data_IF_844307420268
#
_entry.id   IF_844307420268
#
_cell.length_a   1.000
_cell.length_b   1.000
_cell.length_c   1.000
_cell.angle_alpha   90.00
_cell.angle_beta   90.00
_cell.angle_gamma   90.00
#
_symmetry.space_group_name_H-M   'P 1'
#
loop_
_entity.id
_entity.type
_entity.pdbx_description
1 polymer ?
#
# COMPACT_ATOMS: atom_id res chain seq x y z
N UNK A 1 -6.00 -8.99 -30.98
CA UNK A 1 -4.70 -8.54 -29.67
C UNK A 1 -5.28 -10.43 -28.97
N UNK A 2 -4.61 -11.19 -28.20
CA UNK A 2 -4.25 -12.24 -27.47
C UNK A 2 -4.73 -11.88 -25.98
N UNK A 3 -5.83 -12.62 -25.59
CA UNK A 3 -6.57 -11.92 -24.06
C UNK A 3 -5.24 -12.17 -23.35
N UNK A 4 -4.82 -11.49 -22.67
CA UNK A 4 -3.62 -11.59 -21.38
C UNK A 4 -3.62 -12.49 -20.26
N UNK A 5 -3.38 -13.52 -20.71
CA UNK A 5 -2.85 -15.05 -19.71
C UNK A 5 -2.66 -14.53 -18.69
N UNK A 6 -3.80 -15.14 -17.45
CA UNK A 6 -4.09 -15.42 -16.18
C UNK A 6 -3.17 -15.45 -15.33
N UNK A 7 -1.84 -15.76 -15.99
CA UNK A 7 -0.86 -15.96 -15.42
C UNK A 7 0.71 -15.27 -15.43
N UNK A 8 0.71 -13.78 -15.37
CA UNK A 8 1.58 -13.01 -15.93
C UNK A 8 1.55 -11.91 -14.87
N UNK A 9 2.72 -11.70 -14.08
CA UNK A 9 2.80 -10.24 -13.36
C UNK A 9 3.25 -9.33 -14.81
N UNK A 10 2.12 -8.11 -14.66
CA UNK A 10 2.73 -7.00 -15.05
C UNK A 10 2.90 -5.95 -14.35
N UNK A 11 3.93 -5.74 -14.52
CA UNK A 11 4.68 -4.26 -14.01
C UNK A 11 4.79 -3.12 -14.66
N UNK A 12 4.18 -2.23 -14.86
CA UNK A 12 4.40 -0.96 -15.81
C UNK A 12 5.85 0.15 -14.69
N UNK A 13 6.78 -0.20 -15.53
CA UNK A 13 8.06 0.58 -15.58
C UNK A 13 7.83 2.32 -16.20
N UNK A 14 7.86 3.38 -14.93
CA UNK A 14 8.00 4.22 -16.28
C UNK A 14 9.58 4.90 -16.15
N UNK A 15 9.33 5.36 -17.31
CA UNK A 15 11.07 5.93 -17.98
C UNK A 15 10.63 7.49 -18.36
N UNK A 16 10.92 7.88 -17.35
CA UNK A 16 10.87 9.70 -17.54
C UNK A 16 9.34 10.11 -17.56
N UNK A 17 8.61 10.08 -17.30
CA UNK A 17 7.55 10.62 -17.09
C UNK A 17 6.22 10.60 -18.23
N UNK A 18 6.71 10.20 -19.17
CA UNK A 18 6.02 10.46 -20.88
C UNK A 18 5.39 9.45 -21.28
N UNK A 19 5.93 8.26 -21.04
CA UNK A 19 5.06 7.03 -21.76
C UNK A 19 5.15 5.73 -20.66
N UNK A 20 3.78 5.04 -21.02
CA UNK A 20 3.86 3.74 -20.35
C UNK A 20 3.95 2.94 -21.04
N UNK A 21 5.06 2.30 -20.54
CA UNK A 21 5.69 0.45 -21.38
C UNK A 21 5.25 -0.50 -20.05
N UNK A 22 4.59 -1.13 -20.82
CA UNK A 22 3.57 -2.83 -19.77
C UNK A 22 4.55 -3.56 -20.10
N UNK A 23 6.01 -3.66 -18.98
CA UNK A 23 6.65 -4.92 -19.16
C UNK A 23 6.16 -6.07 -18.28
N UNK A 24 6.09 -7.29 -19.61
CA UNK A 24 5.71 -8.85 -18.50
C UNK A 24 6.54 -8.88 -17.84
N UNK A 25 6.94 -9.29 -16.81
CA UNK A 25 8.18 -9.28 -15.96
C UNK A 25 8.22 -11.00 -15.77
N UNK A 26 7.21 -11.93 -15.71
CA UNK A 26 7.77 -13.01 -15.45
C UNK A 26 6.37 -13.76 -15.83
N UNK A 27 6.19 -15.61 -16.05
CA UNK A 27 5.28 -15.70 -15.54
C UNK A 27 5.19 -16.64 -14.06
N UNK A 28 4.84 -16.17 -13.69
CA UNK A 28 3.87 -16.31 -12.07
C UNK A 28 2.75 -16.12 -11.56
N UNK A 29 1.86 -17.42 -11.44
CA UNK A 29 0.94 -17.08 -11.24
C UNK A 29 0.31 -16.21 -10.22
N UNK A 30 0.17 -15.50 -10.34
CA UNK A 30 -0.18 -14.34 -9.21
C UNK A 30 -1.42 -14.04 -8.79
N UNK A 31 -2.23 -14.80 -9.19
CA UNK A 31 -3.81 -15.53 -8.54
C UNK A 31 -3.71 -15.84 -7.27
N UNK A 32 -2.61 -16.36 -7.15
CA UNK A 32 -2.31 -16.75 -5.50
C UNK A 32 -2.00 -15.78 -4.22
N UNK A 33 -1.69 -14.66 -4.91
CA UNK A 33 -1.24 -13.93 -3.96
C UNK A 33 -1.68 -12.73 -3.55
N UNK A 34 -2.00 -12.42 -2.70
CA UNK A 34 -3.36 -11.50 -1.80
C UNK A 34 -2.75 -10.18 -1.25
N UNK A 35 -1.01 -10.10 -1.23
CA UNK A 35 0.26 -9.32 -0.40
C UNK A 35 0.78 -9.05 -1.45
N UNK A 36 1.22 -7.20 -1.43
CA UNK A 36 2.50 -7.33 -2.09
C UNK A 36 3.06 -6.18 -1.42
N UNK A 37 4.36 -6.64 -0.98
CA UNK A 37 5.50 -5.16 -0.24
C UNK A 37 6.54 -4.92 -1.18
N UNK A 38 6.66 -3.68 -1.43
CA UNK A 38 7.73 -2.79 -2.61
C UNK A 38 8.97 -2.57 -1.29
N UNK A 39 9.91 -2.73 -2.22
CA UNK A 39 11.51 -3.03 -1.36
C UNK A 39 12.45 -2.21 -2.33
N UNK A 40 13.15 -1.47 -1.75
CA UNK A 40 14.00 -0.47 -2.91
C UNK A 40 15.11 -1.85 -4.09
N UNK A 41 14.62 -2.80 -3.69
CA UNK A 41 15.32 -3.77 -4.43
C UNK A 41 14.34 -4.74 -5.28
N UNK A 42 13.39 -4.22 -5.19
CA UNK A 42 12.30 -5.32 -5.69
C UNK A 42 10.77 -5.61 -5.07
N UNK A 43 10.40 -6.51 -5.33
CA UNK A 43 8.75 -6.80 -4.89
C UNK A 43 8.38 -8.07 -3.99
N UNK A 44 8.05 -8.01 -2.73
CA UNK A 44 7.60 -9.42 -2.20
C UNK A 44 6.21 -9.60 -2.68
N UNK A 45 6.13 -10.58 -2.98
CA UNK A 45 4.68 -11.28 -3.15
C UNK A 45 4.29 -12.28 -1.97
N UNK A 46 3.57 -12.00 -1.66
CA UNK A 46 2.96 -13.13 -0.31
C UNK A 46 1.59 -13.53 -0.42
N UNK A 47 1.21 -14.74 0.06
CA UNK A 47 -0.12 -15.25 0.40
C UNK A 47 0.29 -16.38 1.80
N UNK A 48 -0.77 -16.96 2.49
CA UNK A 48 -0.91 -17.72 3.43
C UNK A 48 -0.27 -19.14 2.98
N UNK A 49 0.39 -19.24 2.08
CA UNK A 49 1.38 -20.51 1.28
C UNK A 49 2.36 -20.45 1.30
N UNK A 50 2.88 -19.26 0.69
CA UNK A 50 4.32 -19.09 -0.19
C UNK A 50 4.62 -17.51 0.24
N UNK A 51 5.71 -17.44 -0.42
CA UNK A 51 6.27 -15.77 -0.88
C UNK A 51 7.32 -15.76 -2.06
N UNK A 52 7.30 -15.03 -2.65
CA UNK A 52 8.47 -14.57 -3.48
C UNK A 52 9.00 -13.57 -4.18
N UNK A 53 10.40 -13.41 -3.93
CA UNK A 53 10.86 -11.67 -4.24
C UNK A 53 11.31 -12.07 -5.27
N UNK A 54 10.92 -11.04 -6.55
CA UNK A 54 10.51 -10.60 -7.67
C UNK A 54 11.93 -9.11 -7.98
N UNK A 55 12.63 -9.82 -8.83
CA UNK A 55 13.31 -8.47 -9.07
C UNK A 55 13.38 -8.32 -10.60
N UNK A 56 12.40 -7.20 -10.99
CA UNK A 56 11.95 -6.77 -12.03
C UNK A 56 13.07 -6.45 -12.94
N UNK A 57 13.75 -5.50 -12.54
CA UNK A 57 15.34 -5.31 -13.49
C UNK A 57 16.38 -6.62 -14.14
N UNK A 58 15.86 -7.44 -13.13
CA UNK A 58 17.40 -8.69 -13.69
C UNK A 58 15.92 -9.85 -13.85
N UNK A 59 14.59 -9.52 -13.82
CA UNK A 59 13.98 -10.68 -14.13
C UNK A 59 14.27 -12.50 -13.52
N UNK A 60 14.17 -11.79 -12.07
CA UNK A 60 14.21 -12.81 -11.62
C UNK A 60 13.45 -13.34 -10.01
N UNK A 61 12.89 -14.57 -10.10
CA UNK A 61 12.16 -14.93 -8.92
C UNK A 61 12.60 -15.77 -7.94
N UNK A 62 13.09 -15.24 -6.69
CA UNK A 62 13.18 -16.12 -5.65
C UNK A 62 12.51 -17.00 -4.54
N UNK A 63 12.24 -17.93 -4.60
CA UNK A 63 11.35 -17.99 -3.24
C UNK A 63 11.58 -18.30 -2.42
N UNK A 64 11.17 -18.21 -0.88
CA UNK A 64 11.34 -18.21 0.22
C UNK A 64 11.07 -19.11 1.34
N UNK A 65 11.30 -20.13 1.55
CA UNK A 65 10.10 -21.00 2.81
C UNK A 65 9.93 -20.01 3.63
N UNK A 66 8.52 -19.99 3.66
CA UNK A 66 7.33 -18.38 4.34
C UNK A 66 7.42 -19.51 5.82
N UNK A 67 7.32 -18.56 6.42
CA UNK A 67 6.85 -18.44 8.08
C UNK A 67 5.24 -17.34 8.10
N UNK A 68 4.44 -18.37 8.41
CA UNK A 68 2.63 -17.85 8.49
C UNK A 68 3.30 -16.73 9.40
N UNK A 69 2.18 -15.46 8.93
CA UNK A 69 2.41 -14.33 9.64
C UNK A 69 0.59 -14.31 9.73
N UNK A 70 -0.18 -13.53 10.57
CA UNK A 70 -1.42 -13.38 11.11
C UNK A 70 -2.07 -13.00 9.55
N UNK A 71 -2.93 -14.07 9.40
CA UNK A 71 -4.11 -13.47 8.03
C UNK A 71 -4.58 -11.94 8.27
N UNK A 72 -4.76 -11.50 7.02
CA UNK A 72 -4.65 -9.75 7.22
C UNK A 72 -3.55 -8.58 7.46
N UNK A 73 -2.76 -9.00 8.17
CA UNK A 73 -1.90 -8.10 8.64
C UNK A 73 -1.64 -7.35 7.56
N UNK A 74 -1.28 -5.85 7.73
CA UNK A 74 -1.02 -5.22 6.81
C UNK A 74 0.43 -5.27 6.35
N UNK A 75 0.90 -4.92 5.57
CA UNK A 75 2.82 -5.31 5.37
C UNK A 75 3.66 -4.15 4.99
N UNK A 76 4.69 -4.20 5.32
CA UNK A 76 5.65 -3.02 4.63
C UNK A 76 6.90 -3.20 5.33
N UNK A 77 7.96 -2.62 4.37
CA UNK A 77 9.11 -2.99 4.18
C UNK A 77 9.72 -1.72 4.88
N UNK A 78 10.55 -2.04 6.13
CA UNK A 78 11.37 -0.51 6.99
C UNK A 78 12.44 -1.68 7.06
N UNK A 79 13.44 -0.45 6.97
CA UNK A 79 15.27 -0.83 7.19
C UNK A 79 15.24 -2.26 7.19
N UNK A 80 15.14 -2.54 6.14
CA UNK A 80 15.52 -4.38 5.55
C UNK A 80 14.78 -5.29 5.87
N UNK A 81 13.17 -5.01 6.71
CA UNK A 81 12.50 -6.00 7.57
C UNK A 81 11.27 -5.97 6.66
N UNK A 82 10.36 -6.49 7.11
CA UNK A 82 8.89 -6.92 6.40
C UNK A 82 8.55 -6.49 7.95
N UNK A 83 7.11 -5.94 7.98
CA UNK A 83 7.20 -5.69 9.37
C UNK A 83 5.19 -6.16 8.99
N UNK A 84 4.36 -6.62 9.72
CA UNK A 84 3.23 -6.74 9.76
C UNK A 84 2.54 -6.31 10.95
N UNK A 85 1.50 -5.66 10.91
CA UNK A 85 0.39 -4.67 11.53
C UNK A 85 -0.73 -5.55 11.60
N UNK A 86 -1.22 -5.23 12.64
CA UNK A 86 -2.98 -5.94 12.92
C UNK A 86 -2.44 -7.81 12.88
N UNK A 87 -3.84 -7.92 12.11
CA UNK A 87 -3.72 -9.13 11.51
C UNK A 87 -5.75 -9.53 11.71
N UNK A 88 -6.28 -10.82 12.11
CA UNK A 88 -7.12 -10.96 12.14
C UNK A 88 -8.31 -10.50 13.40
N UNK A 89 -9.22 -9.89 13.14
CA UNK A 89 -9.99 -8.43 13.47
C UNK A 89 -8.85 -7.46 14.40
N UNK A 90 -10.05 -7.09 14.90
CA UNK A 90 -9.23 -5.28 15.80
C UNK A 90 -7.82 -6.04 16.82
N UNK A 91 -6.59 -5.97 16.25
CA UNK A 91 -5.57 -6.09 17.16
C UNK A 91 -4.27 -5.68 17.41
N UNK A 92 -3.56 -5.61 18.19
CA UNK A 92 -2.41 -4.71 18.74
C UNK A 92 -1.48 -5.05 17.86
N UNK A 93 -1.35 -6.36 17.65
CA UNK A 93 -0.06 -7.01 17.11
C UNK A 93 0.70 -6.74 16.07
N UNK A 94 1.96 -6.36 16.16
CA UNK A 94 3.12 -6.10 15.29
C UNK A 94 4.41 -7.29 15.48
N UNK A 95 4.76 -7.65 14.38
CA UNK A 95 5.98 -8.49 14.40
C UNK A 95 6.73 -8.04 12.86
N UNK A 96 8.07 -8.27 13.11
CA UNK A 96 9.39 -8.43 12.00
C UNK A 96 9.41 -9.48 11.35
N UNK A 97 10.18 -9.24 10.41
CA UNK A 97 11.18 -10.77 10.02
C UNK A 97 11.97 -9.80 9.12
N UNK A 98 13.20 -10.55 9.15
CA UNK A 98 14.45 -9.66 8.06
C UNK A 98 14.82 -10.86 7.81
N UNK A 99 14.74 -10.75 6.32
CA UNK A 99 14.76 -12.19 5.31
C UNK A 99 16.19 -12.42 4.65
N UNK A 100 17.68 -11.36 5.40
CA UNK A 100 18.01 -11.38 5.54
C UNK A 100 19.36 -12.51 6.22
N UNK A 101 18.78 -12.92 7.21
CA UNK A 101 19.07 -13.40 8.26
C UNK A 101 18.86 -15.26 7.92
N UNK A 102 20.34 -15.65 8.34
CA UNK A 102 20.07 -17.51 7.82
C UNK A 102 18.95 -17.98 8.50
N UNK A 103 18.77 -17.76 8.92
CA UNK A 103 17.11 -18.33 9.66
C UNK A 103 16.42 -17.58 9.91
N UNK A 104 15.60 -17.19 8.80
CA UNK A 104 14.39 -15.70 8.90
C UNK A 104 13.52 -16.28 10.05
N UNK A 105 12.89 -15.59 10.85
CA UNK A 105 12.28 -15.79 11.75
C UNK A 105 11.08 -14.58 11.88
N UNK A 106 9.72 -14.52 12.27
CA UNK A 106 9.09 -13.33 12.62
C UNK A 106 9.27 -13.31 14.40
N UNK A 107 9.63 -11.88 14.58
CA UNK A 107 9.96 -11.67 15.95
C UNK A 107 9.02 -10.62 16.13
N UNK A 108 8.00 -10.80 17.50
CA UNK A 108 7.04 -9.34 17.88
C UNK A 108 7.84 -8.35 18.53
N UNK A 109 7.27 -7.03 17.79
CA UNK A 109 7.58 -5.93 17.84
C UNK A 109 6.73 -5.14 18.78
N UNK A 110 6.64 -4.02 19.38
CA UNK A 110 6.37 -3.05 20.39
C UNK A 110 4.80 -3.35 19.51
N UNK A 111 3.62 -3.66 20.52
CA UNK A 111 2.48 -3.40 20.03
C UNK A 111 1.94 -1.59 19.60
N UNK A 112 0.96 -1.85 18.87
CA UNK A 112 0.34 -0.52 18.41
C UNK A 112 -0.38 -0.25 19.98
N UNK A 113 -0.61 1.32 19.97
CA UNK A 113 -1.20 1.66 21.34
C UNK A 113 -2.91 1.53 21.20
N UNK A 114 -4.03 1.39 19.62
CA UNK A 114 -4.86 1.27 19.91
C UNK A 114 -4.91 0.09 18.73
N UNK A 115 -5.85 -1.15 18.73
CA UNK A 115 -6.19 -2.30 18.05
C UNK A 115 -7.25 -1.61 17.08
N UNK A 116 -6.63 -2.12 15.58
CA UNK A 116 -6.79 -1.88 14.89
C UNK A 116 -7.45 -3.15 13.56
N UNK A 117 -8.34 -2.83 12.93
CA UNK A 117 -8.82 -4.11 11.65
C UNK A 117 -8.12 -3.68 10.56
N UNK A 118 -7.74 -4.21 10.17
CA UNK A 118 -6.81 -4.53 8.60
C UNK A 118 -6.16 -2.74 8.59
N UNK A 119 -5.12 -2.55 9.08
CA UNK A 119 -5.01 -1.12 9.11
C UNK A 119 -4.70 -0.44 7.79
N UNK A 120 -4.35 0.26 7.45
CA UNK A 120 -3.66 1.35 6.41
C UNK A 120 -2.73 1.83 7.09
N UNK A 121 -1.23 1.24 6.27
CA UNK A 121 0.26 1.80 6.97
C UNK A 121 0.78 2.47 5.62
N UNK A 122 0.68 3.41 5.94
CA UNK A 122 1.92 4.50 5.45
C UNK A 122 2.93 4.73 5.64
N UNK A 123 4.44 4.55 4.91
CA UNK A 123 5.38 5.16 5.53
C UNK A 123 5.94 6.57 5.01
N UNK A 124 6.14 7.32 5.63
CA UNK A 124 6.51 8.91 4.92
C UNK A 124 7.73 9.35 6.04
N UNK A 125 8.57 10.02 5.32
CA UNK A 125 9.88 10.20 5.90
C UNK A 125 10.78 8.71 6.68
N UNK A 126 10.99 9.14 8.34
CA UNK A 126 11.43 7.92 9.25
C UNK A 126 10.09 7.46 9.48
N UNK A 127 9.10 7.68 9.56
CA UNK A 127 7.76 6.83 10.41
C UNK A 127 7.27 6.20 9.69
N UNK A 128 6.09 5.49 10.67
CA UNK A 128 5.35 4.55 9.89
C UNK A 128 3.63 5.06 10.43
N UNK A 129 2.93 5.54 9.49
CA UNK A 129 1.54 5.45 10.50
C UNK A 129 0.62 5.08 10.24
N UNK A 130 -0.11 4.23 11.29
CA UNK A 130 -1.38 3.28 11.38
C UNK A 130 -2.71 3.98 10.99
N UNK A 131 -3.98 3.91 10.52
CA UNK A 131 -4.57 4.33 10.49
C UNK A 131 -5.76 2.94 10.05
N UNK A 132 -6.64 3.21 10.33
CA UNK A 132 -7.97 1.97 10.58
C UNK A 132 -9.07 3.20 10.40
N UNK A 133 -10.10 2.89 9.41
CA UNK A 133 -11.44 3.12 8.85
C UNK A 133 -12.77 2.58 9.16
N UNK A 134 -12.58 1.72 9.47
CA UNK A 134 -13.08 0.50 10.29
C UNK A 134 -13.88 0.89 11.53
N UNK A 135 -14.67 1.63 11.60
CA UNK A 135 -15.46 1.99 12.89
C UNK A 135 -14.55 2.84 14.15
N UNK A 136 -13.24 3.35 13.54
CA UNK A 136 -12.12 4.42 14.17
C UNK A 136 -11.61 5.33 13.71
N UNK A 137 -11.07 6.56 14.25
CA UNK A 137 -10.83 7.45 13.56
C UNK A 137 -8.97 7.99 14.37
N UNK A 138 -8.62 6.54 14.64
CA UNK A 138 -7.20 6.22 15.12
C UNK A 138 -6.45 6.65 14.19
N UNK A 139 -5.50 7.68 14.58
CA UNK A 139 -4.00 7.75 13.95
C UNK A 139 -3.58 7.80 14.94
N UNK A 140 -2.13 6.80 14.52
CA UNK A 140 -0.84 6.34 15.26
C UNK A 140 0.49 6.30 14.64
N UNK A 141 1.41 7.05 15.24
CA UNK A 141 2.69 7.00 14.69
C UNK A 141 3.54 6.16 15.71
N UNK A 142 4.46 4.82 14.79
CA UNK A 142 5.48 4.06 14.54
C UNK A 142 7.00 4.71 14.43
N UNK A 143 7.71 4.71 15.31
CA UNK A 143 8.73 5.12 15.07
C UNK A 143 10.31 3.93 15.07
N UNK A 144 10.22 3.59 13.81
CA UNK A 144 11.40 2.15 13.78
C UNK A 144 12.57 1.99 14.34
N UNK A 145 13.01 3.28 14.66
CA UNK A 145 14.44 3.50 15.63
C UNK A 145 14.44 3.72 16.86
N UNK A 146 13.45 3.96 17.48
CA UNK A 146 13.02 3.81 19.23
C UNK A 146 12.05 2.16 18.81
N UNK A 147 11.64 2.02 18.46
CA UNK A 147 10.38 0.89 18.49
C UNK A 147 9.73 1.73 19.63
N UNK A 148 8.86 2.66 19.54
CA UNK A 148 7.81 3.49 20.07
C UNK A 148 6.80 3.67 19.11
N UNK A 149 5.53 3.51 19.92
CA UNK A 149 4.50 4.24 19.18
C UNK A 149 3.74 5.25 20.20
N UNK A 150 3.13 6.14 19.36
CA UNK A 150 2.91 7.61 19.77
C UNK A 150 1.53 7.59 18.61
N UNK A 151 0.12 8.17 20.13
CA UNK A 151 -1.12 8.63 19.53
C UNK A 151 -0.61 9.98 18.56
N UNK A 152 -1.69 10.17 17.59
CA UNK A 152 -1.88 11.88 16.94
C UNK A 152 -3.34 11.72 17.11
N UNK A 153 -3.09 13.53 16.53
CA UNK A 153 -4.60 14.01 15.34
C UNK A 153 -5.40 12.54 15.16
N UNK A 154 -6.64 12.35 15.53
CA UNK A 154 -7.44 11.63 14.71
C UNK A 154 -8.16 12.06 13.24
N UNK A 155 -8.48 11.21 12.57
CA UNK A 155 -9.02 11.39 11.63
C UNK A 155 -9.91 12.18 11.75
N UNK A 156 -10.74 12.88 10.39
CA UNK A 156 -11.72 13.61 10.60
C UNK A 156 -13.13 12.53 10.58
N UNK A 157 -13.42 11.63 10.42
CA UNK A 157 -14.19 10.64 9.81
C UNK A 157 -13.36 9.19 9.52
N UNK A 158 -14.13 8.29 8.92
CA UNK A 158 -14.25 6.85 8.68
C UNK A 158 -13.84 7.09 7.15
N UNK A 159 -12.95 5.78 7.10
CA UNK A 159 -12.64 5.86 5.66
C UNK A 159 -12.70 4.05 5.41
N UNK A 160 -13.75 3.19 5.51
CA UNK A 160 -13.75 2.20 5.55
C UNK A 160 -13.66 1.84 4.19
N UNK A 161 -13.16 0.31 3.77
CA UNK A 161 -12.49 0.13 2.53
C UNK A 161 -11.72 1.30 2.04
N UNK A 162 -11.19 1.91 2.32
CA UNK A 162 -10.36 3.52 1.77
C UNK A 162 -8.82 2.44 1.33
N UNK A 163 -8.32 3.81 1.33
CA UNK A 163 -6.57 3.36 0.34
C UNK A 163 -6.28 4.70 1.54
N UNK A 164 -5.13 4.76 1.75
CA UNK A 164 -3.78 5.73 1.85
C UNK A 164 -2.53 5.63 1.19
N UNK A 165 -2.04 6.97 0.68
CA UNK A 165 -0.61 6.96 0.21
C UNK A 165 -0.18 8.26 1.12
N UNK A 166 1.18 8.43 0.94
CA UNK A 166 2.25 9.08 1.00
C UNK A 166 2.61 10.45 -0.35
N UNK A 167 2.16 11.50 -0.38
CA UNK A 167 2.65 12.25 -1.64
C UNK A 167 3.06 13.95 -0.81
N UNK A 168 4.58 13.78 -0.94
CA UNK A 168 5.12 15.02 -0.98
C UNK A 168 5.66 14.72 1.03
N UNK A 169 5.20 15.70 1.17
CA UNK A 169 5.21 15.76 2.99
C UNK A 169 4.24 15.25 3.32
N UNK A 170 2.88 14.88 2.54
CA UNK A 170 1.25 14.58 3.57
C UNK A 170 1.08 13.19 3.20
N UNK A 171 0.23 12.62 4.47
CA UNK A 171 -0.27 11.45 3.91
C UNK A 171 -1.87 11.61 3.75
N UNK A 172 -2.39 10.86 2.32
CA UNK A 172 -3.49 10.90 2.03
C UNK A 172 -5.05 9.99 2.45
N UNK A 173 -5.52 9.82 2.73
CA UNK A 173 -6.57 9.23 3.06
C UNK A 173 -7.49 9.19 2.27
N UNK A 174 -7.78 8.44 1.11
CA UNK A 174 -8.82 8.30 0.13
C UNK A 174 -10.04 7.22 -0.20
N UNK A 175 -11.22 7.18 -0.82
CA UNK A 175 -11.82 6.43 -0.84
C UNK A 175 -12.95 6.11 0.04
N UNK A 176 -13.16 4.42 -0.14
CA UNK A 176 -14.05 3.85 0.58
C UNK A 176 -15.51 4.12 0.39
N UNK A 177 -16.23 3.65 1.21
CA UNK A 177 -17.82 3.70 1.40
C UNK A 177 -17.97 5.11 0.90
N UNK A 178 -17.79 5.80 2.13
CA UNK A 178 -18.17 7.74 2.50
C UNK A 178 -17.30 8.30 1.41
N UNK A 179 -16.70 7.94 0.53
CA UNK A 179 -15.58 8.23 -0.55
C UNK A 179 -14.85 9.79 0.46
N UNK A 180 -13.90 9.37 1.91
CA UNK A 180 -13.40 9.92 2.28
C UNK A 180 -12.06 10.63 1.24
N UNK A 181 -11.75 11.68 1.45
CA UNK A 181 -10.95 12.80 1.23
C UNK A 181 -10.08 13.19 2.28
N UNK A 182 -9.03 12.73 2.81
CA UNK A 182 -8.15 13.12 3.78
C UNK A 182 -6.72 13.85 3.81
N UNK A 183 -6.34 14.81 4.02
CA UNK A 183 -4.83 14.96 4.34
C UNK A 183 -4.39 14.73 5.89
N UNK A 184 -3.36 14.77 6.11
CA UNK A 184 -2.45 14.76 7.37
C UNK A 184 -0.93 14.92 7.24
N UNK A 185 -0.93 16.13 7.86
CA UNK A 185 0.30 17.11 8.30
C UNK A 185 0.84 16.37 9.38
N UNK A 186 2.02 15.75 9.46
CA UNK A 186 2.71 15.04 9.51
C UNK A 186 3.35 15.67 11.03
N UNK A 187 4.20 16.86 10.75
CA UNK A 187 4.66 17.93 10.89
C UNK A 187 3.74 19.22 11.92
N UNK A 188 2.87 19.14 11.71
CA UNK A 188 2.04 19.87 12.47
C UNK A 188 0.52 19.22 12.91
N UNK A 189 1.07 18.08 12.85
CA UNK A 189 -0.65 16.75 13.25
C UNK A 189 -1.85 17.55 13.27
N UNK A 190 -2.01 17.80 12.12
CA UNK A 190 -3.55 18.22 11.46
C UNK A 190 -3.81 17.69 10.33
N UNK A 191 -5.41 17.23 10.54
CA UNK A 191 -6.17 16.87 9.26
C UNK A 191 -7.07 17.88 8.83
N UNK A 192 -6.63 17.75 7.16
CA UNK A 192 -7.82 18.81 6.41
C UNK A 192 -8.74 17.47 5.82
N UNK A 193 -10.22 17.95 5.74
CA UNK A 193 -11.01 17.65 4.75
C UNK A 193 -11.14 18.21 3.67
N UNK A 194 -10.66 17.12 2.28
CA UNK A 194 -10.71 17.71 1.09
C UNK A 194 -11.93 17.12 0.45
N UNK A 195 -11.76 17.42 -1.28
CA UNK A 195 -12.89 17.36 -1.75
C UNK A 195 -12.75 15.59 -2.56
N UNK A 196 -14.24 15.50 -2.22
CA UNK A 196 -14.35 14.01 -2.44
C UNK A 196 -14.15 13.02 -3.34
N UNK A 197 -13.92 12.04 -3.81
CA UNK A 197 -14.27 11.51 -4.96
C UNK A 197 -15.34 11.43 -5.82
N UNK A 198 -15.95 10.91 -6.72
CA UNK A 198 -17.01 11.06 -7.44
C UNK A 198 -17.74 9.71 -7.33
N UNK A 199 -16.48 8.78 -6.98
CA UNK A 199 -17.39 7.27 -7.17
C UNK A 199 -16.85 6.68 -6.05
N UNK A 200 -18.21 5.68 -5.28
CA UNK A 200 -17.63 4.96 -4.10
C UNK A 200 -16.42 3.88 -4.48
N UNK A 201 -15.73 3.56 -3.55
CA UNK A 201 -14.67 2.49 -3.84
C UNK A 201 -14.71 1.03 -2.79
N UNK A 202 -15.14 0.15 -3.31
CA UNK A 202 -15.04 -1.30 -2.79
C UNK A 202 -13.91 -1.87 -3.42
N UNK A 203 -13.25 -2.38 -2.35
CA UNK A 203 -11.67 -3.37 -2.73
C UNK A 203 -10.94 -2.33 -3.23
N UNK A 204 -10.24 -1.11 -3.45
CA UNK A 204 -9.68 -0.38 -4.19
C UNK A 204 -8.60 -0.69 -4.00
N UNK A 205 -7.42 -0.11 -5.05
CA UNK A 205 -5.90 0.40 -4.77
C UNK A 205 -5.90 1.90 -4.75
N UNK A 206 -4.88 2.30 -4.38
CA UNK A 206 -4.47 3.82 -4.42
C UNK A 206 -2.74 4.25 -4.42
N UNK A 207 -2.47 5.05 -5.73
CA UNK A 207 -0.74 4.70 -5.39
C UNK A 207 -0.66 6.40 -5.86
N UNK A 208 0.51 7.12 -5.49
CA UNK A 208 1.32 8.38 -6.38
C UNK A 208 1.40 8.16 -7.44
N UNK A 209 0.66 8.86 -8.63
CA UNK A 209 1.45 8.65 -10.09
C UNK A 209 1.64 10.73 -10.49
N UNK A 210 2.49 10.69 -11.07
CA UNK A 210 3.34 12.08 -11.31
C UNK A 210 2.18 13.34 -10.60
N UNK A 211 2.50 13.04 -9.21
CA UNK A 211 2.48 14.07 -8.29
C UNK A 211 0.94 14.25 -7.95
N UNK A 212 0.11 13.20 -8.28
CA UNK A 212 -1.09 13.24 -8.13
C UNK A 212 -1.37 11.74 -7.02
N UNK A 213 -2.89 11.76 -7.02
CA UNK A 213 -3.30 10.86 -6.70
C UNK A 213 -4.38 9.84 -7.41
N UNK A 214 -3.62 8.75 -7.81
CA UNK A 214 -4.66 7.70 -8.71
C UNK A 214 -5.52 6.88 -7.92
N UNK A 215 -6.91 6.77 -7.73
CA UNK A 215 -7.45 5.43 -6.76
C UNK A 215 -7.94 5.29 -8.37
N UNK A 216 -8.40 3.29 -7.73
CA UNK A 216 -9.24 2.84 -9.11
C UNK A 216 -9.58 1.17 -8.51
N UNK A 217 -10.40 0.56 -9.41
CA UNK A 217 -10.69 -0.70 -9.64
C UNK A 217 -10.66 -1.21 -10.64
N UNK A 218 -11.80 -2.58 -10.34
CA UNK A 218 -11.89 -2.89 -11.82
C UNK A 218 -12.10 -2.27 -13.10
N UNK A 219 -12.89 -0.88 -12.97
CA UNK A 219 -13.88 -0.46 -13.42
C UNK A 219 -13.64 0.93 -13.53
N UNK A 220 -13.06 1.10 -12.19
CA UNK A 220 -13.15 2.84 -12.51
C UNK A 220 -11.63 3.25 -11.86
N UNK A 221 -11.21 4.71 -12.54
CA UNK A 221 -10.04 4.98 -12.19
C UNK A 221 -10.18 6.36 -11.91
N UNK A 222 -10.05 7.10 -10.68
CA UNK A 222 -10.07 8.79 -10.79
C UNK A 222 -8.78 9.05 -10.06
N UNK A 223 -8.46 10.22 -10.68
CA UNK A 223 -7.00 11.18 -10.15
C UNK A 223 -7.26 12.29 -9.10
N UNK A 224 -6.31 12.42 -8.23
CA UNK A 224 -6.74 13.70 -7.32
C UNK A 224 -5.68 14.41 -7.48
N UNK A 225 -5.84 16.00 -7.29
CA UNK A 225 -5.06 17.32 -7.59
C UNK A 225 -4.99 17.70 -6.37
N UNK A 226 -4.31 17.35 -5.79
CA UNK A 226 -3.57 18.40 -4.51
C UNK A 226 -3.67 19.51 -4.74
N UNK A 227 -3.18 20.48 -5.76
CA UNK A 227 -3.00 21.89 -5.83
C UNK A 227 -3.97 22.36 -6.00
N UNK A 228 -5.15 21.93 -6.61
CA UNK A 228 -6.83 22.23 -6.82
C UNK A 228 -7.78 21.95 -6.52
N UNK A 229 -7.09 20.59 -5.45
CA UNK A 229 -8.50 20.28 -4.41
C UNK A 229 -9.97 19.09 -5.60
N UNK A 230 -9.00 18.86 -6.53
CA UNK A 230 -9.97 18.49 -7.55
C UNK A 230 -10.10 16.98 -7.85
N UNK A 231 -10.65 16.10 -8.05
CA UNK A 231 -10.94 14.97 -8.75
C UNK A 231 -11.44 14.80 -10.57
N UNK A 232 -10.57 13.81 -11.40
CA UNK A 232 -10.86 13.67 -12.61
C UNK A 232 -11.12 12.46 -13.09
N UNK A 233 -11.83 11.84 -13.99
CA UNK A 233 -11.87 10.63 -14.26
C UNK A 233 -10.52 10.12 -15.26
N UNK A 234 -10.25 8.87 -15.21
CA UNK A 234 -9.22 8.47 -15.92
C UNK A 234 -8.95 6.86 -16.37
N UNK A 235 -10.90 6.65 -16.42
CA UNK A 235 -10.70 5.52 -17.07
C UNK A 235 -9.96 4.67 -18.22
N UNK A 236 -9.70 5.56 -19.00
CA UNK A 236 -8.24 5.79 -19.85
C UNK A 236 -7.23 4.79 -19.59
N UNK A 237 -6.96 4.64 -18.50
CA UNK A 237 -5.68 4.09 -17.76
C UNK A 237 -5.95 2.92 -17.32
N UNK A 238 -7.12 2.40 -17.65
CA UNK A 238 -7.45 0.58 -17.40
C UNK A 238 -7.04 -0.46 -18.74
N UNK A 239 -6.33 -0.81 -18.56
CA UNK A 239 -6.36 -2.06 -19.53
C UNK A 239 -6.91 -3.16 -19.76
N UNK A 240 -7.65 -3.54 -20.91
CA UNK A 240 -8.82 -4.37 -20.77
C UNK A 240 -9.59 -4.57 -19.52
N UNK A 241 -9.63 -3.75 -18.69
CA UNK A 241 -11.18 -3.86 -17.36
C UNK A 241 -10.32 -4.68 -16.00
N UNK A 242 -8.69 -4.28 -15.85
CA UNK A 242 -8.86 -3.78 -14.01
C UNK A 242 -7.77 -3.37 -13.75
N UNK A 243 -7.81 -2.77 -12.69
CA UNK A 243 -6.23 -1.93 -11.88
C UNK A 243 -5.44 -3.50 -11.19
N UNK A 244 -6.56 -4.53 -11.04
CA UNK A 244 -6.12 -5.77 -10.13
C UNK A 244 -4.46 -6.19 -10.80
N UNK A 245 -4.25 -5.89 -11.60
CA UNK A 245 -3.27 -6.52 -12.59
C UNK A 245 -2.07 -4.93 -12.62
N UNK A 246 -2.29 -3.84 -12.07
CA UNK A 246 -1.42 -2.68 -12.61
C UNK A 246 -0.40 -2.45 -10.92
N UNK A 247 0.57 -3.26 -10.66
CA UNK A 247 1.29 -2.80 -9.93
C UNK A 247 1.64 -1.65 -10.29
N UNK A 248 1.45 -0.29 -9.74
CA UNK A 248 2.68 0.59 -9.93
C UNK A 248 3.91 1.08 -9.39
N UNK A 249 4.76 0.14 -9.38
CA UNK A 249 6.00 0.21 -8.88
C UNK A 249 6.80 1.80 -9.40
N UNK A 250 7.07 2.64 -8.84
CA UNK A 250 7.67 3.65 -8.52
C UNK A 250 9.14 3.78 -8.01
N UNK A 251 9.60 3.23 -8.62
CA UNK A 251 11.42 2.98 -8.17
C UNK A 251 11.84 4.48 -7.76
N UNK A 252 12.01 5.34 -7.01
CA UNK A 252 12.55 6.65 -6.70
C UNK A 252 14.02 5.71 -6.96
N UNK A 253 15.00 6.01 -7.88
CA UNK A 253 16.35 5.93 -7.93
C UNK A 253 16.37 7.27 -7.54
N UNK A 254 17.25 7.17 -6.01
CA UNK A 254 18.05 8.61 -5.98
C UNK A 254 19.29 8.61 -6.67
#
# INVERSE_FOLDING_TARGET
>A
MKSPNKDSLFVATFKDGSDTEWETILPCKTSTYDRIVTSPSGLYLININDCCFVEPKLKRVTSFPWKPVNKYSALAFIDGKIFAFGGNRASKSVKSINLQESNPEWKSEQEMLHAVDRPHIVQIANKVYAFDGWRTTVTQEFDPASNEWRMRSQMPGDCYYGAAVALGDKIYVVGGEVRACYSYDPENDEWKVLSKPTHEYYNNAATVWRGRILIGNEKHVEEYDPVDDRWSNRDDLLPDGGIKNMILHASCTI
#
